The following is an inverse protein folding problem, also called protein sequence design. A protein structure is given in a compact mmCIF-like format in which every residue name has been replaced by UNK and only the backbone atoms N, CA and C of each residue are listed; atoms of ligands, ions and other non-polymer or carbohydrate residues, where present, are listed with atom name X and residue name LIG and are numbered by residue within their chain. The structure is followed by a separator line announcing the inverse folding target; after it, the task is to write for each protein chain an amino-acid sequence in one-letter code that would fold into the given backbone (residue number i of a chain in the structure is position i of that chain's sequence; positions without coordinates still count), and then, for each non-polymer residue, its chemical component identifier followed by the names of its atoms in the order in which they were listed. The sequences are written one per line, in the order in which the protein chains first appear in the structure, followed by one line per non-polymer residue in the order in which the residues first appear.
data_IF_798257581872
#
_entry.id   IF_798257581872
#
_cell.length_a   1.000
_cell.length_b   1.000
_cell.length_c   1.000
_cell.angle_alpha   90.00
_cell.angle_beta   90.00
_cell.angle_gamma   90.00
#
_symmetry.space_group_name_H-M   'P 1'
#
loop_
_entity.id
_entity.type
_entity.pdbx_description
1 polymer ?
#
# COMPACT_ATOMS: atom_id res chain seq x y z
N UNK A 1 -7.76 -5.17 -18.63
CA UNK A 1 -5.98 -5.84 -18.78
C UNK A 1 -5.32 -5.42 -17.70
N UNK A 2 -4.43 -3.77 -17.78
CA UNK A 2 -3.26 -3.46 -17.67
C UNK A 2 -3.30 -3.45 -16.22
N UNK A 3 -4.17 -3.53 -14.91
CA UNK A 3 -4.46 -3.61 -13.50
C UNK A 3 -3.47 -5.08 -13.48
N UNK A 4 -4.16 -6.04 -13.92
CA UNK A 4 -3.66 -7.24 -14.15
C UNK A 4 -1.87 -7.75 -14.51
N UNK A 5 -2.01 -6.94 -15.39
CA UNK A 5 -0.57 -7.06 -15.72
C UNK A 5 0.54 -6.21 -15.01
N UNK A 6 -0.12 -5.14 -14.61
CA UNK A 6 0.96 -4.48 -13.70
C UNK A 6 1.00 -5.30 -12.49
N UNK A 7 -0.18 -5.85 -11.74
CA UNK A 7 0.00 -6.74 -10.18
C UNK A 7 0.68 -7.96 -10.73
N UNK A 8 0.94 -8.46 -11.46
CA UNK A 8 1.90 -9.65 -11.99
C UNK A 8 3.22 -8.80 -12.09
N UNK A 9 3.23 -7.73 -12.90
CA UNK A 9 4.92 -7.41 -12.52
C UNK A 9 5.20 -7.44 -10.92
N UNK A 10 4.26 -6.67 -10.48
CA UNK A 10 4.46 -5.79 -8.89
C UNK A 10 5.16 -7.46 -8.37
N UNK A 11 3.86 -8.42 -8.41
CA UNK A 11 4.10 -9.67 -7.61
C UNK A 11 5.56 -10.26 -7.71
N UNK A 12 6.23 -10.33 -8.61
CA UNK A 12 7.39 -10.39 -9.27
C UNK A 12 8.99 -10.07 -8.96
N UNK A 13 8.10 -8.61 -8.55
CA UNK A 13 9.98 -7.78 -8.28
C UNK A 13 9.40 -7.66 -6.84
N UNK A 14 8.90 -8.11 -5.97
CA UNK A 14 8.67 -7.93 -4.78
C UNK A 14 9.61 -8.63 -4.11
N UNK A 15 10.18 -9.44 -4.13
CA UNK A 15 11.49 -10.06 -3.21
C UNK A 15 12.54 -9.44 -3.20
N UNK A 16 12.57 -8.29 -4.56
CA UNK A 16 14.22 -7.70 -4.48
C UNK A 16 13.48 -6.15 -3.72
N UNK A 17 12.25 -5.59 -3.76
CA UNK A 17 11.97 -4.65 -2.73
C UNK A 17 11.92 -5.29 -1.30
N UNK A 18 11.78 -6.60 -0.84
CA UNK A 18 11.77 -6.78 0.55
C UNK A 18 13.35 -7.15 0.65
N UNK A 19 14.19 -7.61 0.12
CA UNK A 19 15.89 -7.42 0.32
C UNK A 19 15.87 -6.20 0.40
N UNK A 20 15.90 -5.38 -0.37
CA UNK A 20 16.55 -3.91 -0.89
C UNK A 20 16.21 -3.06 0.51
N UNK A 21 15.17 -3.55 1.13
CA UNK A 21 14.78 -2.33 2.38
C UNK A 21 14.71 -3.65 3.59
N UNK A 22 15.26 -4.32 3.25
CA UNK A 22 15.54 -5.42 4.89
C UNK A 22 13.71 -5.56 4.90
N UNK A 23 12.34 -5.76 4.35
CA UNK A 23 11.63 -5.98 4.84
C UNK A 23 10.65 -7.31 5.91
N UNK A 24 12.02 -8.01 5.55
CA UNK A 24 11.88 -9.64 5.80
C UNK A 24 11.96 -9.65 7.77
N UNK A 25 12.17 -8.55 8.25
CA UNK A 25 12.52 -8.31 10.16
C UNK A 25 10.94 -7.89 10.22
N UNK A 26 9.82 -7.69 9.36
CA UNK A 26 8.98 -6.84 9.64
C UNK A 26 7.48 -7.66 9.64
N UNK A 27 7.61 -8.31 7.98
CA UNK A 27 6.46 -8.99 7.71
C UNK A 27 7.06 -9.85 6.61
N UNK A 28 5.75 -10.95 6.18
CA UNK A 28 6.34 -11.90 5.40
C UNK A 28 6.37 -11.64 3.88
N UNK A 29 6.58 -11.40 2.85
CA UNK A 29 6.45 -11.55 1.81
C UNK A 29 5.26 -12.32 1.29
N UNK A 30 3.99 -13.49 2.09
CA UNK A 30 2.93 -13.42 1.82
C UNK A 30 1.87 -12.47 1.85
N UNK A 31 2.03 -12.15 3.26
CA UNK A 31 1.60 -11.05 3.94
C UNK A 31 1.43 -9.71 3.70
N UNK A 32 2.46 -9.19 3.09
CA UNK A 32 2.96 -8.06 1.60
C UNK A 32 2.07 -8.33 0.33
N UNK A 33 2.04 -9.31 -0.10
CA UNK A 33 1.29 -9.50 -1.05
C UNK A 33 -0.24 -9.21 -0.96
N UNK A 34 -0.96 -9.76 0.37
CA UNK A 34 -1.88 -9.68 0.76
C UNK A 34 -2.15 -8.28 1.32
N UNK A 35 -1.66 -7.58 1.80
CA UNK A 35 -1.88 -6.20 2.03
C UNK A 35 -1.67 -5.07 0.45
N UNK A 36 -1.07 -5.18 -0.36
CA UNK A 36 -0.82 -4.92 -1.84
C UNK A 36 -2.10 -5.60 -2.58
N UNK A 37 -2.67 -6.98 -2.11
CA UNK A 37 -4.10 -7.65 -3.32
C UNK A 37 -5.45 -6.06 -2.46
N UNK A 38 -4.76 -6.31 -1.00
CA UNK A 38 -6.17 -4.92 -0.70
C UNK A 38 -6.41 -3.56 -1.17
N UNK A 39 -5.04 -2.89 -1.18
CA UNK A 39 -5.21 -1.74 -1.84
C UNK A 39 -5.29 -1.88 -3.48
N UNK A 40 -5.35 -2.93 -4.37
CA UNK A 40 -5.89 -2.80 -5.33
C UNK A 40 -8.01 -2.73 -5.25
N UNK A 41 -8.19 -3.68 -4.14
CA UNK A 41 -9.44 -3.98 -4.06
C UNK A 41 -10.19 -2.80 -3.58
N UNK A 42 -9.29 -1.87 -2.90
CA UNK A 42 -10.25 -0.76 -2.44
C UNK A 42 -10.44 0.02 -3.35
N UNK A 43 -9.65 0.21 -4.76
CA UNK A 43 -9.49 0.53 -5.70
C UNK A 43 -10.78 0.00 -6.44
N UNK A 44 -10.99 -0.73 -6.67
CA UNK A 44 -11.93 -1.88 -7.51
C UNK A 44 -12.98 -0.87 -8.08
N UNK A 45 -13.58 0.22 -7.06
CA UNK A 45 -15.32 1.23 -7.20
C UNK A 45 -14.76 1.99 -8.67
N UNK A 46 -13.86 1.82 -9.46
CA UNK A 46 -12.92 2.85 -10.40
C UNK A 46 -13.26 1.67 -11.70
N UNK A 47 -14.30 1.82 -12.33
CA UNK A 47 -14.86 1.19 -13.55
C UNK A 47 -14.17 2.26 -15.01
N UNK A 48 -13.83 3.05 -15.32
CA UNK A 48 -13.54 3.72 -15.98
C UNK A 48 -12.13 3.71 -16.35
N UNK A 49 -12.11 2.93 -17.89
CA UNK A 49 -11.06 2.44 -18.77
C UNK A 49 -9.64 3.49 -18.69
N UNK A 50 -9.85 4.78 -18.38
CA UNK A 50 -8.80 5.84 -18.23
C UNK A 50 -8.29 6.00 -17.07
N UNK A 51 -9.27 6.19 -15.95
CA UNK A 51 -8.86 6.19 -14.49
C UNK A 51 -8.16 5.19 -14.20
N UNK A 52 -8.21 3.61 -14.66
CA UNK A 52 -7.35 2.74 -14.34
C UNK A 52 -5.80 3.05 -15.08
N UNK A 53 -6.01 3.34 -16.29
CA UNK A 53 -4.78 3.62 -16.93
C UNK A 53 -4.02 4.63 -16.10
N UNK A 54 -4.35 6.02 -15.93
CA UNK A 54 -3.55 6.81 -15.12
C UNK A 54 -3.36 6.11 -13.26
N UNK A 55 -4.56 5.60 -13.16
CA UNK A 55 -3.81 4.54 -11.53
C UNK A 55 -2.73 3.47 -11.78
N UNK A 56 -2.40 2.61 -13.00
CA UNK A 56 -1.53 1.70 -13.38
C UNK A 56 -0.33 2.70 -14.08
N UNK A 57 -0.38 3.78 -14.46
CA UNK A 57 0.91 4.09 -14.67
C UNK A 57 1.52 5.04 -13.34
N UNK A 58 0.18 5.74 -12.94
CA UNK A 58 0.85 6.23 -11.10
C UNK A 58 1.88 4.76 -10.29
N UNK A 59 0.87 3.84 -9.99
CA UNK A 59 1.67 2.48 -9.76
C UNK A 59 3.04 1.90 -10.20
N UNK A 60 3.19 2.33 -11.79
CA UNK A 60 4.28 2.13 -12.32
C UNK A 60 5.45 3.17 -11.80
N UNK A 61 5.12 4.15 -12.19
CA UNK A 61 6.19 5.20 -11.20
C UNK A 61 6.59 4.92 -9.84
N UNK A 62 5.51 5.15 -8.81
CA UNK A 62 5.75 4.47 -7.05
C UNK A 62 6.55 3.30 -7.44
N UNK A 63 6.28 2.28 -8.58
CA UNK A 63 7.21 1.33 -7.94
C UNK A 63 8.52 0.96 -8.42
N UNK A 64 8.87 2.15 -9.65
CA UNK A 64 10.24 2.65 -10.40
C UNK A 64 11.10 3.24 -9.31
N UNK A 65 10.60 4.50 -8.27
CA UNK A 65 10.89 5.08 -7.22
C UNK A 65 11.74 4.00 -6.23
N UNK A 66 10.42 3.30 -5.56
CA UNK A 66 10.83 2.53 -5.00
C UNK A 66 11.74 1.30 -5.48
N UNK A 67 12.22 0.85 -6.58
CA UNK A 67 13.15 -0.04 -7.14
C UNK A 67 14.69 0.48 -7.31
N UNK A 68 14.81 1.80 -7.30
CA UNK A 68 15.64 2.71 -7.62
C UNK A 68 16.40 3.38 -6.36
N UNK A 69 15.85 3.11 -5.26
CA UNK A 69 15.54 3.30 -3.75
C UNK A 69 15.39 5.36 -3.57
N UNK A 70 14.91 5.79 -4.46
CA UNK A 70 14.61 7.01 -4.19
C UNK A 70 13.62 7.16 -3.17
N UNK A 71 13.02 6.03 -2.67
CA UNK A 71 12.13 6.33 -1.12
C UNK A 71 12.87 5.42 -0.20
N UNK A 72 12.92 6.58 1.18
CA UNK A 72 13.17 5.87 1.96
C UNK A 72 12.32 4.66 2.71
N UNK A 73 13.34 3.89 3.62
CA UNK A 73 12.78 2.56 3.81
C UNK A 73 11.58 3.03 5.07
N UNK A 74 11.31 4.00 5.91
CA UNK A 74 10.62 4.16 6.47
C UNK A 74 9.41 4.74 5.79
N UNK A 75 9.47 5.34 4.71
CA UNK A 75 8.08 5.66 3.20
C UNK A 75 7.35 4.22 3.23
N UNK A 76 8.29 3.42 3.14
CA UNK A 76 7.99 1.79 2.16
C UNK A 76 6.77 1.22 3.44
N UNK A 77 7.89 0.86 4.38
CA UNK A 77 7.69 0.51 5.74
C UNK A 77 5.66 1.40 6.32
N UNK A 78 5.94 2.34 6.58
CA UNK A 78 4.30 3.06 6.61
C UNK A 78 3.55 3.03 6.14
N UNK A 79 3.41 3.05 4.24
CA UNK A 79 2.81 3.37 3.11
C UNK A 79 2.32 1.74 3.04
N UNK A 80 2.81 0.83 3.03
CA UNK A 80 2.87 -0.89 2.76
C UNK A 80 2.66 -1.71 3.69
N UNK A 81 3.57 -1.59 4.42
CA UNK A 81 3.77 -2.43 6.05
C UNK A 81 2.85 -2.66 6.89
N UNK A 82 2.75 -0.94 7.57
CA UNK A 82 2.09 -1.09 8.24
C UNK A 82 0.62 -0.64 7.57
N UNK A 83 0.19 0.03 6.64
CA UNK A 83 -0.81 0.50 6.07
C UNK A 83 -1.06 1.86 6.77
N UNK A 84 -0.43 2.75 7.38
CA UNK A 84 -0.68 3.70 8.59
C UNK A 84 -0.72 4.70 7.70
N UNK A 85 -1.78 5.79 7.48
CA UNK A 85 -1.46 6.41 7.19
C UNK A 85 -1.19 7.89 8.12
N UNK A 86 0.16 8.19 8.31
CA UNK A 86 0.62 9.51 9.41
C UNK A 86 -0.59 10.51 9.21
N UNK A 87 -1.20 10.93 8.34
CA UNK A 87 -2.11 12.21 8.29
C UNK A 87 -3.58 11.30 8.59
N UNK A 88 -4.24 10.02 8.69
CA UNK A 88 -5.15 9.82 8.91
C UNK A 88 -5.19 9.98 10.68
N UNK A 89 -6.02 10.99 11.26
CA UNK A 89 -5.80 11.15 12.65
C UNK A 89 -6.68 9.72 12.69
N UNK A 90 -6.15 9.51 14.52
CA UNK A 90 -6.77 7.81 14.59
C UNK A 90 -8.76 7.71 14.87
N UNK A 91 -8.92 7.13 14.01
CA UNK A 91 -10.50 7.17 14.21
C UNK A 91 -11.25 7.37 15.35
N UNK A 92 -11.78 8.24 15.62
CA UNK A 92 -12.66 9.15 17.01
C UNK A 92 -13.01 7.44 17.58
N UNK A 93 -12.94 6.78 18.49
CA UNK A 93 -12.97 5.22 19.24
C UNK A 93 -15.03 5.01 18.77
N UNK A 94 -14.74 4.00 18.61
CA UNK A 94 -15.96 3.45 17.85
C UNK A 94 -16.74 3.26 18.83
N UNK A 95 -18.27 3.71 19.06
CA UNK A 95 -19.15 3.40 20.06
C UNK A 95 -19.62 4.50 21.44
N UNK A 96 -20.88 4.55 21.62
CA UNK A 96 -20.92 5.96 23.06
C UNK A 96 -19.74 6.15 24.09
N UNK A 97 -19.49 4.98 24.76
CA UNK A 97 -18.74 5.27 26.04
C UNK A 97 -17.56 5.75 25.48
N UNK A 98 -17.05 4.87 24.04
CA UNK A 98 -15.49 5.74 23.95
C UNK A 98 -15.17 6.86 23.39
N UNK A 99 -16.40 7.32 22.80
CA UNK A 99 -16.66 8.43 22.46
C UNK A 99 -16.84 9.64 23.63
N UNK A 100 -17.88 9.08 24.84
CA UNK A 100 -17.66 10.19 25.97
C UNK A 100 -16.54 10.07 26.24
N UNK A 101 -15.95 8.95 26.84
CA UNK A 101 -13.96 9.34 27.38
C UNK A 101 -13.33 9.70 26.83
N UNK A 102 -13.11 10.13 25.62
CA UNK A 102 -12.40 10.61 24.77
C UNK A 102 -12.99 12.08 24.88
N UNK A 103 -13.63 12.59 24.93
CA UNK A 103 -14.26 14.24 25.04
C UNK A 103 -14.26 15.00 25.71
N UNK A 104 -14.04 14.00 27.14
CA UNK A 104 -13.98 15.00 28.31
C UNK A 104 -12.22 15.07 28.85
#
# INVERSE_FOLDING_TARGET
MAARQFYRKLCKKLPEVMEMYKLDELISKGTLQANLKDLFYQNARFSDPNMVRVMVHKGNEELQLILRMHKQRHHVITKYVVMHDPFKTKQPPSGFLAQFYASN
#
